data_IF_271844152968
#
_entry.id   IF_271844152968
#
_cell.length_a   1.000
_cell.length_b   1.000
_cell.length_c   1.000
_cell.angle_alpha   90.00
_cell.angle_beta   90.00
_cell.angle_gamma   90.00
#
_symmetry.space_group_name_H-M   'P 1'
#
loop_
_entity.id
_entity.type
_entity.pdbx_description
1 polymer ?
#
# COMPACT_ATOMS: atom_id res chain seq x y z
N UNK A 1 34.76 -47.33 17.89
CA UNK A 1 34.98 -46.23 17.37
C UNK A 1 33.57 -45.73 16.55
N UNK A 2 32.99 -44.33 17.48
CA UNK A 2 31.27 -43.85 16.72
C UNK A 2 31.65 -42.75 16.20
N UNK A 3 31.02 -42.80 15.11
CA UNK A 3 31.45 -41.90 13.70
C UNK A 3 29.95 -41.03 14.04
N UNK A 4 30.64 -39.57 14.30
CA UNK A 4 29.87 -38.52 14.55
C UNK A 4 29.40 -37.99 12.66
N UNK A 5 28.17 -37.94 12.39
CA UNK A 5 27.44 -37.41 11.65
C UNK A 5 26.95 -35.96 11.61
N UNK A 6 28.10 -34.89 11.00
CA UNK A 6 27.56 -33.74 11.51
C UNK A 6 26.42 -33.84 9.83
N UNK A 7 25.44 -33.71 9.90
CA UNK A 7 24.05 -33.06 9.15
C UNK A 7 24.28 -31.43 9.35
N UNK A 8 25.21 -30.80 7.73
CA UNK A 8 25.37 -29.83 7.53
C UNK A 8 23.89 -29.25 7.22
N UNK A 9 23.20 -28.45 8.10
CA UNK A 9 21.46 -27.85 7.21
C UNK A 9 22.41 -26.63 6.48
N UNK A 10 22.25 -26.88 5.14
CA UNK A 10 22.45 -25.20 4.52
C UNK A 10 20.95 -24.58 4.83
N UNK A 11 20.79 -23.32 5.49
CA UNK A 11 19.63 -22.97 5.18
C UNK A 11 19.67 -22.50 3.81
N UNK A 12 18.37 -23.10 3.31
CA UNK A 12 18.03 -22.17 2.21
C UNK A 12 17.39 -21.08 2.73
N UNK A 13 17.85 -19.81 2.82
CA UNK A 13 17.56 -18.37 2.97
C UNK A 13 16.96 -18.29 1.47
N UNK A 14 15.33 -18.61 1.31
CA UNK A 14 14.59 -17.84 0.33
C UNK A 14 14.28 -16.71 0.79
N UNK A 15 15.11 -16.07 -0.04
CA UNK A 15 14.69 -14.47 -0.19
C UNK A 15 13.03 -14.09 -0.03
N UNK A 16 12.36 -14.25 0.23
CA UNK A 16 10.80 -14.00 0.26
C UNK A 16 10.58 -12.29 -0.46
N UNK A 17 10.80 -12.29 -1.69
CA UNK A 17 10.21 -11.37 -2.29
C UNK A 17 8.80 -11.43 -1.61
N UNK A 18 8.40 -9.75 -1.30
CA UNK A 18 7.08 -9.76 -0.80
C UNK A 18 6.09 -9.98 -1.70
N UNK A 19 5.34 -10.59 -1.58
CA UNK A 19 4.02 -10.58 -2.82
C UNK A 19 3.03 -9.35 -3.23
N UNK A 20 3.11 -9.19 -4.43
CA UNK A 20 2.28 -7.77 -4.22
C UNK A 20 0.99 -8.47 -3.64
N UNK A 21 0.67 -7.12 -3.48
CA UNK A 21 -0.47 -6.22 -2.46
C UNK A 21 -1.41 -5.75 -3.20
N UNK A 22 -2.89 -6.97 -3.27
CA UNK A 22 -3.82 -6.15 -4.27
C UNK A 22 -5.03 -5.91 -3.67
N UNK A 23 -5.33 -4.51 -3.94
CA UNK A 23 -6.59 -4.08 -3.20
C UNK A 23 -7.71 -3.69 -4.30
N UNK A 24 -8.84 -3.72 -4.24
CA UNK A 24 -10.43 -3.42 -4.73
C UNK A 24 -10.62 -2.11 -4.37
N UNK A 25 -10.62 -1.33 -5.83
CA UNK A 25 -11.41 0.06 -5.79
C UNK A 25 -12.49 -0.08 -5.23
N UNK A 26 -13.08 0.79 -4.35
CA UNK A 26 -14.58 1.32 -3.89
C UNK A 26 -14.70 1.70 -5.24
N UNK A 27 -16.45 1.49 -5.54
CA UNK A 27 -17.07 1.75 -6.43
C UNK A 27 -17.41 3.06 -5.89
N UNK A 28 -17.62 4.07 -7.18
CA UNK A 28 -18.56 5.43 -6.88
C UNK A 28 -18.70 5.80 -8.15
N UNK A 29 -19.28 7.09 -8.16
CA UNK A 29 -20.36 8.17 -9.36
C UNK A 29 -18.99 7.69 -10.93
N UNK A 30 -17.98 7.83 -11.18
CA UNK A 30 -16.76 7.24 -11.96
C UNK A 30 -16.17 6.12 -12.53
N UNK A 31 -16.14 5.23 -11.13
CA UNK A 31 -15.23 4.37 -11.08
C UNK A 31 -16.82 2.82 -11.10
N UNK A 32 -16.63 2.20 -11.91
CA UNK A 32 -17.61 0.88 -11.44
C UNK A 32 -17.01 -0.08 -10.74
N UNK A 33 -15.12 -0.44 -11.35
CA UNK A 33 -14.47 -1.22 -10.54
C UNK A 33 -13.25 -1.13 -10.78
N UNK A 34 -12.41 -1.61 -10.06
CA UNK A 34 -10.95 -1.63 -10.81
C UNK A 34 -9.97 -2.49 -9.24
N UNK A 35 -8.72 -1.80 -9.46
CA UNK A 35 -7.77 -2.63 -8.88
C UNK A 35 -6.80 -1.53 -8.82
N UNK A 36 -5.88 -1.70 -7.60
CA UNK A 36 -4.24 -0.99 -7.12
C UNK A 36 -3.73 -2.19 -6.87
N UNK A 37 -2.63 -1.79 -7.64
CA UNK A 37 -1.60 -3.49 -7.10
C UNK A 37 -0.42 -2.16 -6.26
N UNK A 38 -0.30 -2.70 -5.12
CA UNK A 38 1.18 -2.19 -4.44
C UNK A 38 2.71 -2.78 -4.69
N UNK A 39 3.59 -3.15 -5.18
CA UNK A 39 4.42 -3.44 -5.38
C UNK A 39 5.97 -3.35 -4.95
N UNK A 40 6.93 -3.41 -3.99
CA UNK A 40 8.00 -3.57 -3.35
C UNK A 40 9.25 -4.02 -4.31
N UNK A 41 10.19 -3.56 -4.94
CA UNK A 41 11.14 -4.32 -5.47
C UNK A 41 12.29 -3.76 -4.98
N UNK A 42 13.42 -4.22 -4.64
CA UNK A 42 14.68 -3.51 -3.77
C UNK A 42 15.91 -3.41 -5.41
N UNK A 43 15.89 -2.33 -5.38
CA UNK A 43 17.02 -1.97 -6.53
C UNK A 43 18.28 -1.37 -5.76
N UNK A 44 19.38 -2.09 -6.06
CA UNK A 44 20.30 -1.89 -4.76
C UNK A 44 20.18 -2.14 -3.47
N UNK A 45 20.43 -0.88 -2.52
CA UNK A 45 20.02 -0.05 -1.34
C UNK A 45 18.74 0.47 -1.43
N UNK A 46 18.04 0.42 -2.56
CA UNK A 46 16.49 1.28 -2.74
C UNK A 46 15.42 0.42 -2.59
N UNK A 47 14.35 0.96 -1.80
CA UNK A 47 13.10 0.03 -2.26
C UNK A 47 12.40 1.50 -3.02
N UNK A 48 11.97 0.29 -3.78
CA UNK A 48 11.07 0.83 -5.00
C UNK A 48 9.18 0.28 -4.30
N UNK A 49 8.53 1.49 -4.33
CA UNK A 49 7.15 1.05 -4.62
C UNK A 49 6.52 0.84 -5.82
N UNK A 50 6.16 0.34 -6.27
CA UNK A 50 5.49 0.48 -7.83
C UNK A 50 3.94 0.58 -7.03
N UNK A 51 3.39 1.37 -7.75
CA UNK A 51 1.46 1.87 -7.48
C UNK A 51 1.30 1.55 -8.84
N UNK A 52 0.69 0.47 -9.35
CA UNK A 52 -0.25 0.37 -10.15
C UNK A 52 -1.98 0.47 -10.16
N UNK A 53 -2.43 1.31 -11.17
CA UNK A 53 -3.95 1.07 -11.08
C UNK A 53 -4.39 0.42 -12.53
N UNK A 54 -5.80 -0.08 -12.53
CA UNK A 54 -6.80 -0.35 -13.58
C UNK A 54 -7.77 0.16 -12.91
N UNK A 55 -8.65 0.94 -13.28
CA UNK A 55 -9.51 0.75 -13.27
C UNK A 55 -11.06 1.13 -14.32
N UNK A 56 -11.98 0.20 -14.19
CA UNK A 56 -12.84 0.26 -15.27
C UNK A 56 -14.00 1.81 -14.75
N UNK A 57 -14.38 2.83 -15.66
CA UNK A 57 -15.28 3.74 -15.46
C UNK A 57 -16.62 3.18 -16.11
N UNK A 58 -17.64 3.74 -15.52
CA UNK A 58 -18.96 3.94 -15.12
C UNK A 58 -19.43 4.34 -16.98
N UNK A 59 -18.69 5.57 -17.19
CA UNK A 59 -19.04 5.82 -18.67
C UNK A 59 -18.11 4.63 -20.22
N UNK A 60 -19.08 4.25 -20.29
CA UNK A 60 -19.46 3.40 -21.20
C UNK A 60 -17.98 3.79 -22.84
N UNK A 61 -18.39 5.09 -22.86
CA UNK A 61 -17.27 5.95 -23.69
C UNK A 61 -15.52 5.97 -23.22
N UNK A 62 -15.83 6.22 -22.06
CA UNK A 62 -14.37 6.07 -21.50
C UNK A 62 -13.52 5.10 -21.31
N UNK A 63 -14.12 4.42 -21.09
CA UNK A 63 -13.35 2.65 -21.21
C UNK A 63 -12.93 2.31 -19.56
N UNK A 64 -11.82 1.62 -19.92
CA UNK A 64 -10.41 1.11 -18.92
C UNK A 64 -9.57 1.84 -18.67
N UNK A 65 -9.50 2.52 -17.49
CA UNK A 65 -8.13 3.67 -17.46
C UNK A 65 -7.22 2.83 -16.56
N UNK A 66 -5.91 3.09 -17.26
CA UNK A 66 -4.75 2.22 -16.56
C UNK A 66 -3.76 3.84 -15.70
N UNK A 67 -3.10 3.14 -14.59
CA UNK A 67 -2.05 4.50 -14.21
C UNK A 67 -1.13 3.72 -13.53
N UNK A 68 0.58 4.36 -13.81
CA UNK A 68 1.66 3.61 -13.07
C UNK A 68 2.45 4.75 -12.35
N UNK A 69 2.65 4.69 -11.43
CA UNK A 69 4.12 5.37 -10.26
C UNK A 69 4.73 4.63 -9.41
N UNK A 70 5.88 5.44 -9.80
CA UNK A 70 7.19 4.83 -8.41
C UNK A 70 7.43 5.35 -7.90
N UNK A 71 7.59 5.42 -6.91
CA UNK A 71 8.43 6.12 -5.37
C UNK A 71 9.45 5.21 -4.80
N UNK A 72 10.58 5.80 -4.11
CA UNK A 72 11.21 5.09 -3.22
C UNK A 72 10.53 5.16 -1.94
N UNK A 73 10.96 4.09 -1.04
CA UNK A 73 10.38 4.32 0.08
C UNK A 73 11.48 3.94 0.61
N UNK A 74 11.56 4.83 1.96
CA UNK A 74 12.23 4.51 3.13
C UNK A 74 12.48 2.76 3.56
N UNK A 75 13.74 2.10 3.69
CA UNK A 75 13.51 0.90 4.28
C UNK A 75 12.77 0.65 5.59
N UNK A 76 13.03 1.61 6.07
CA UNK A 76 12.22 1.46 7.56
C UNK A 76 10.96 1.64 7.43
N UNK A 77 10.25 1.97 7.05
CA UNK A 77 8.89 1.82 6.56
C UNK A 77 8.32 1.15 5.94
N UNK A 78 8.80 -0.35 5.84
CA UNK A 78 8.45 -1.68 5.52
C UNK A 78 8.55 -2.15 6.61
N UNK A 79 8.57 -2.08 7.44
CA UNK A 79 8.64 -2.90 9.14
C UNK A 79 7.36 -1.79 10.48
N UNK A 80 7.09 -3.07 11.16
CA UNK A 80 6.53 -2.34 11.85
C UNK A 80 7.11 -1.57 13.03
N UNK A 81 8.31 -1.35 13.27
CA UNK A 81 8.67 -1.16 13.72
C UNK A 81 9.67 0.53 13.45
N UNK A 82 9.47 0.68 11.89
CA UNK A 82 9.52 1.70 11.32
C UNK A 82 7.80 2.66 11.81
N UNK A 83 7.11 1.84 11.34
CA UNK A 83 5.56 2.60 12.06
C UNK A 83 5.82 3.09 13.86
N UNK A 84 5.99 2.60 14.31
CA UNK A 84 6.00 2.86 15.85
C UNK A 84 7.05 4.26 15.88
N UNK A 85 8.05 3.56 15.66
CA UNK A 85 9.16 4.95 15.44
C UNK A 85 8.23 6.35 14.93
N UNK A 86 7.69 6.34 13.26
CA UNK A 86 6.55 7.46 13.37
C UNK A 86 5.51 8.37 13.91
N UNK A 87 5.18 7.24 14.56
CA UNK A 87 4.20 7.24 16.03
C UNK A 87 4.77 8.32 16.75
N UNK A 88 5.85 7.80 17.35
CA UNK A 88 6.56 8.86 18.08
C UNK A 88 7.07 10.07 17.65
N UNK A 89 7.89 10.06 16.38
CA UNK A 89 8.35 11.29 15.47
C UNK A 89 6.95 11.81 15.66
N UNK A 90 5.75 11.50 15.22
CA UNK A 90 4.16 12.50 14.49
C UNK A 90 4.49 12.30 13.13
N UNK A 91 5.82 12.39 12.82
CA UNK A 91 6.32 13.14 10.82
C UNK A 91 7.90 12.58 10.16
N UNK A 92 7.67 12.29 9.31
CA UNK A 92 9.06 12.14 8.63
C UNK A 92 9.29 12.48 6.93
N UNK A 93 10.04 12.94 7.38
CA UNK A 93 10.56 13.79 5.55
C UNK A 93 12.12 13.31 5.00
N UNK A 94 11.99 13.29 3.77
CA UNK A 94 12.90 13.31 3.09
C UNK A 94 13.46 13.86 1.95
N UNK A 95 13.98 13.42 0.92
CA UNK A 95 14.02 14.24 -0.29
C UNK A 95 12.95 13.59 -1.30
N UNK A 96 12.27 12.47 -0.87
CA UNK A 96 11.40 11.39 -1.82
C UNK A 96 9.66 11.34 -1.23
N UNK A 97 9.84 11.55 0.36
CA UNK A 97 8.41 11.46 0.31
C UNK A 97 8.57 12.02 1.93
N UNK A 98 7.23 12.46 2.58
CA UNK A 98 6.65 13.15 3.23
C UNK A 98 5.90 12.13 4.51
N UNK A 99 6.01 11.48 5.33
CA UNK A 99 5.18 10.78 5.85
C UNK A 99 4.40 11.39 7.27
N UNK A 100 2.97 11.31 7.76
CA UNK A 100 2.68 11.78 8.70
C UNK A 100 2.15 11.07 9.66
N UNK A 101 2.16 10.32 10.68
CA UNK A 101 0.99 9.96 11.79
C UNK A 101 -0.40 10.88 12.00
N UNK A 102 -1.04 9.80 11.94
CA UNK A 102 -2.58 10.38 11.90
C UNK A 102 -3.68 9.85 13.56
N UNK A 103 -3.03 8.91 13.55
CA UNK A 103 -3.65 8.61 14.63
C UNK A 103 -3.71 6.99 14.55
N UNK A 104 -4.12 6.30 15.70
CA UNK A 104 -4.34 4.69 15.64
C UNK A 104 -5.92 4.66 15.29
N UNK A 105 -6.25 2.78 14.00
CA UNK A 105 -7.60 2.99 14.22
C UNK A 105 -7.78 1.46 13.80
N UNK A 106 -9.00 0.69 14.32
CA UNK A 106 -9.21 -0.35 13.81
C UNK A 106 -9.70 -0.78 12.40
N UNK A 107 -8.94 -1.94 11.77
CA UNK A 107 -9.73 -2.14 10.26
C UNK A 107 -10.10 -3.59 10.00
N UNK A 108 -11.48 -3.71 9.65
CA UNK A 108 -12.12 -5.08 9.64
C UNK A 108 -12.17 -6.01 10.58
N UNK A 109 -11.00 -6.97 10.77
CA UNK A 109 -10.86 -8.04 12.18
C UNK A 109 -9.43 -7.92 12.49
N UNK A 110 -8.51 -6.84 11.67
CA UNK A 110 -6.93 -5.97 12.61
C UNK A 110 -7.63 -4.76 13.41
N UNK A 111 -7.03 -4.95 14.34
CA UNK A 111 -6.78 -3.45 15.42
C UNK A 111 -5.59 -2.98 15.75
N UNK A 112 -5.70 -1.87 16.72
CA UNK A 112 -4.17 -1.30 16.67
C UNK A 112 -3.39 -0.72 15.41
N UNK A 113 -4.33 -0.62 14.31
CA UNK A 113 -3.66 -0.40 13.11
C UNK A 113 -2.83 1.47 13.32
N UNK A 114 -2.47 1.99 11.98
CA UNK A 114 -1.60 2.87 11.87
C UNK A 114 -2.19 3.83 10.87
N UNK A 115 -2.71 4.80 10.91
CA UNK A 115 -2.95 5.79 10.15
C UNK A 115 -2.03 6.74 9.61
N UNK A 116 -1.68 6.57 8.17
CA UNK A 116 -0.44 7.27 7.81
C UNK A 116 -0.84 8.02 6.24
N UNK A 117 -0.33 9.73 6.77
CA UNK A 117 -0.39 10.25 5.30
C UNK A 117 0.81 10.27 4.77
N UNK A 118 0.45 10.17 3.45
CA UNK A 118 2.07 9.88 2.64
C UNK A 118 1.94 11.10 1.16
N UNK A 119 3.08 11.79 1.35
CA UNK A 119 3.24 13.48 -0.12
C UNK A 119 4.47 12.40 -0.47
N UNK A 120 4.41 12.52 -1.81
CA UNK A 120 5.60 12.24 -2.58
C UNK A 120 6.39 13.59 -3.38
N UNK A 121 7.37 14.19 -2.58
CA UNK A 121 8.08 15.34 -2.74
C UNK A 121 8.19 15.61 -4.23
N UNK A 122 8.68 14.47 -4.80
CA UNK A 122 8.93 14.70 -6.57
C UNK A 122 7.89 15.00 -7.33
N UNK A 123 6.86 14.75 -6.85
CA UNK A 123 5.09 14.64 -7.69
C UNK A 123 4.05 15.37 -7.10
N UNK A 124 4.20 16.97 -6.91
CA UNK A 124 2.82 17.15 -6.48
C UNK A 124 2.14 16.68 -6.69
N UNK A 125 1.01 16.98 -5.99
CA UNK A 125 -0.34 16.50 -6.05
C UNK A 125 -0.50 14.99 -6.12
N UNK A 126 0.33 14.23 -6.08
CA UNK A 126 -0.05 12.63 -5.53
C UNK A 126 0.32 12.30 -3.62
N UNK A 127 -0.62 12.33 -3.40
CA UNK A 127 -1.00 11.95 -1.83
C UNK A 127 -1.60 10.77 -1.60
N UNK A 128 -1.21 10.07 -0.67
CA UNK A 128 -1.84 9.11 -0.36
C UNK A 128 -1.75 9.22 1.05
N UNK A 129 -3.28 8.78 1.23
CA UNK A 129 -3.65 7.66 2.90
C UNK A 129 -3.54 6.35 3.20
N UNK A 130 -2.94 5.62 4.19
CA UNK A 130 -3.46 4.50 4.46
C UNK A 130 -3.06 3.84 5.29
N UNK A 131 -3.70 2.93 5.51
CA UNK A 131 -3.79 1.85 7.16
C UNK A 131 -2.99 1.35 7.27
N UNK A 132 -1.52 1.37 8.05
CA UNK A 132 -0.71 -0.17 8.00
C UNK A 132 -1.53 -0.90 9.31
N UNK A 133 -1.26 -2.50 9.20
CA UNK A 133 -1.95 -3.19 10.39
C UNK A 133 -0.61 -4.39 9.85
N UNK A 134 0.27 -4.44 11.40
CA UNK A 134 1.33 -5.47 10.92
C UNK A 134 0.82 -6.82 10.70
N UNK A 135 -0.30 -7.00 10.84
CA UNK A 135 -0.75 -8.56 10.92
C UNK A 135 -0.99 -8.60 9.27
N UNK A 136 -1.34 -7.90 8.21
CA UNK A 136 -1.52 -8.21 7.08
C UNK A 136 -0.13 -8.42 6.49
N UNK A 137 -0.12 -9.25 5.56
CA UNK A 137 1.36 -9.47 4.94
C UNK A 137 1.54 -8.45 3.74
N UNK A 138 3.01 -8.62 3.24
CA UNK A 138 3.84 -7.77 2.08
C UNK A 138 4.15 -6.46 3.06
N UNK A 139 3.03 -5.25 2.30
CA UNK A 139 2.94 -4.10 2.86
C UNK A 139 2.39 -3.41 4.05
N UNK A 140 1.32 -4.49 4.41
CA UNK A 140 0.79 -4.40 5.57
C UNK A 140 -0.25 -2.98 5.12
N UNK A 141 -0.60 -2.66 4.47
CA UNK A 141 -1.68 -1.44 4.06
C UNK A 141 -3.09 -2.43 3.67
N UNK A 142 -3.62 -1.92 4.93
CA UNK A 142 -5.41 -2.70 5.03
C UNK A 142 -5.96 -1.75 3.62
N UNK A 143 -6.18 0.04 4.36
CA UNK A 143 -7.48 0.76 3.03
C UNK A 143 -5.80 1.32 2.86
N UNK A 144 -6.05 1.64 1.57
CA UNK A 144 -5.65 3.20 0.97
C UNK A 144 -6.71 3.93 0.63
N UNK A 145 -5.76 5.49 0.38
CA UNK A 145 -6.93 6.20 -0.08
C UNK A 145 -5.78 7.19 -1.02
N UNK A 146 -5.82 6.94 -2.48
CA UNK A 146 -5.04 7.46 -3.22
C UNK A 146 -5.65 8.98 -3.59
N UNK A 147 -5.42 9.97 -3.96
CA UNK A 147 -5.39 11.05 -4.31
C UNK A 147 -4.55 12.04 -5.57
N UNK A 148 -5.49 11.49 -6.65
CA UNK A 148 -4.45 11.52 -7.82
C UNK A 148 -5.23 13.45 -8.79
N UNK A 149 -4.36 14.19 -8.80
CA UNK A 149 -4.08 15.29 -9.21
C UNK A 149 -4.94 15.59 -10.20
N UNK A 150 -5.11 15.12 -11.38
CA UNK A 150 -6.14 15.39 -12.51
C UNK A 150 -5.74 13.94 -13.38
N UNK A 151 -6.59 13.17 -13.50
CA UNK A 151 -6.94 12.50 -14.90
C UNK A 151 -7.80 12.76 -15.87
N UNK A 152 -7.11 12.70 -17.33
CA UNK A 152 -7.94 13.47 -18.39
C UNK A 152 -9.20 13.23 -18.49
N UNK A 153 -10.62 13.90 -18.70
CA UNK A 153 -11.98 13.81 -18.52
C UNK A 153 -12.73 13.91 -17.39
N UNK A 154 -11.79 13.23 -16.04
CA UNK A 154 -12.16 12.89 -14.87
C UNK A 154 -11.88 14.31 -13.85
N UNK A 155 -10.55 14.79 -14.02
CA UNK A 155 -10.25 16.29 -12.92
C UNK A 155 -9.67 15.57 -11.91
N UNK A 156 -9.25 16.13 -10.96
CA UNK A 156 -8.88 15.30 -9.81
C UNK A 156 -9.99 14.46 -9.01
N UNK A 157 -9.31 13.15 -8.72
CA UNK A 157 -10.34 12.32 -8.45
C UNK A 157 -9.65 11.33 -7.07
N UNK A 158 -10.20 10.67 -6.18
CA UNK A 158 -9.53 10.26 -5.21
C UNK A 158 -9.93 8.77 -5.16
N UNK A 159 -9.16 7.84 -5.54
CA UNK A 159 -9.60 6.04 -5.35
C UNK A 159 -9.25 5.76 -3.52
N UNK A 160 -10.95 5.67 -3.16
CA UNK A 160 -10.53 4.40 -1.70
C UNK A 160 -10.51 3.29 -2.13
N UNK A 161 -9.25 2.18 -1.25
CA UNK A 161 -9.58 1.11 -2.12
C UNK A 161 -9.00 -0.15 -0.96
N UNK A 162 -9.43 -1.19 -0.87
CA UNK A 162 -9.26 -2.29 0.62
C UNK A 162 -8.42 -3.59 -0.18
N UNK A 163 -7.34 -3.78 0.84
CA UNK A 163 -7.12 -5.17 0.65
C UNK A 163 -8.09 -6.45 0.37
N UNK A 164 -7.69 -6.93 -0.65
CA UNK A 164 -8.87 -8.20 -1.53
C UNK A 164 -9.12 -9.43 -0.85
N UNK A 165 -8.43 -9.52 0.89
CA UNK A 165 -8.49 -10.87 1.45
C UNK A 165 -9.63 -10.21 2.68
N UNK A 166 -10.65 -9.11 2.72
CA UNK A 166 -11.13 -8.40 3.82
C UNK A 166 -12.65 -9.00 2.77
N UNK A 167 -13.22 -9.67 3.08
CA UNK A 167 -14.92 -9.99 2.69
C UNK A 167 -15.74 -8.83 2.42
N UNK A 168 -15.94 -9.30 1.06
CA UNK A 168 -17.39 -8.38 0.18
C UNK A 168 -17.71 -7.59 1.33
N UNK A 169 -18.48 -8.46 2.08
CA UNK A 169 -19.81 -8.12 3.05
C UNK A 169 -19.38 -6.75 3.98
N UNK A 170 -17.78 -7.07 4.21
CA UNK A 170 -17.26 -6.03 5.17
C UNK A 170 -17.22 -4.53 4.28
N UNK A 171 -16.46 -4.71 2.97
CA UNK A 171 -16.66 -3.37 2.26
C UNK A 171 -18.03 -2.59 2.00
N UNK A 172 -19.57 -3.36 2.51
CA UNK A 172 -20.41 -2.99 1.89
C UNK A 172 -20.90 -2.30 3.50
N UNK A 173 -20.04 -2.11 4.24
CA UNK A 173 -20.43 -1.71 5.35
C UNK A 173 -20.05 -0.03 5.98
N UNK A 174 -18.73 -0.42 5.44
CA UNK A 174 -17.64 1.03 5.37
C UNK A 174 -18.05 2.01 4.65
N UNK A 175 -18.92 1.70 3.37
CA UNK A 175 -18.79 2.27 1.58
C UNK A 175 -20.77 3.39 2.24
N UNK A 176 -21.14 2.89 3.28
CA UNK A 176 -22.63 3.85 3.83
C UNK A 176 -22.03 4.53 4.79
#
# INVERSE_FOLDING_TARGET
>A
MKKLLFILSWGFSSSLLAAPLVHTIVQDSLIERGTITFNVTKVGQKNILSIKSKAKTTSWLLGTKKGETKIELPSHYLSEEGYRKLEQDGHYKDHYVSLKFSGRKDFGPYYDCYKVSMRINKKPGWNMRFTYCPEIPALGWGEATLFVPKIPFYGAHTFKSYWNRIDPSYIKLIAN
#
